data_IF_789380739310
#
_entry.id   IF_789380739310
#
_cell.length_a   1.000
_cell.length_b   1.000
_cell.length_c   1.000
_cell.angle_alpha   90.00
_cell.angle_beta   90.00
_cell.angle_gamma   90.00
#
_symmetry.space_group_name_H-M   'P 1'
#
loop_
_entity.id
_entity.type
_entity.pdbx_description
1 polymer ?
#
# COMPACT_ATOMS: atom_id res chain seq x y z
N UNK A 1 3.78 36.57 20.56
CA UNK A 1 3.08 37.22 19.26
C UNK A 1 3.47 37.89 17.89
N UNK A 2 4.65 38.27 17.94
CA UNK A 2 5.70 38.29 16.57
C UNK A 2 5.72 37.11 15.69
N UNK A 3 5.92 36.07 16.41
CA UNK A 3 5.69 34.76 15.95
C UNK A 3 4.78 33.95 14.87
N UNK A 4 3.73 34.55 15.75
CA UNK A 4 2.65 34.44 14.85
C UNK A 4 2.64 35.02 13.68
N UNK A 5 2.59 36.40 14.11
CA UNK A 5 2.15 37.47 12.42
C UNK A 5 3.69 36.84 11.75
N UNK A 6 4.77 36.73 12.02
CA UNK A 6 5.77 36.09 10.88
C UNK A 6 5.34 35.04 10.39
N UNK A 7 4.77 33.76 11.01
CA UNK A 7 4.54 32.68 10.28
C UNK A 7 3.04 33.25 9.12
N UNK A 8 2.37 34.16 9.62
CA UNK A 8 1.00 34.40 8.81
C UNK A 8 1.65 35.51 7.55
N UNK A 9 2.65 36.41 7.66
CA UNK A 9 3.17 37.11 6.75
C UNK A 9 4.23 36.44 5.64
N UNK A 10 4.62 35.09 5.83
CA UNK A 10 5.25 34.28 5.23
C UNK A 10 4.42 33.32 4.22
N UNK A 11 3.47 33.60 4.47
CA UNK A 11 2.31 32.57 3.77
C UNK A 11 2.39 31.12 4.18
N UNK A 12 3.27 30.59 4.62
CA UNK A 12 3.63 29.44 5.65
C UNK A 12 2.60 28.01 5.31
N UNK A 13 1.39 28.86 5.74
CA UNK A 13 0.23 28.23 5.80
C UNK A 13 -1.02 28.16 5.08
N UNK A 14 -0.46 29.05 3.71
CA UNK A 14 -1.66 29.19 2.53
C UNK A 14 -1.24 27.29 1.63
N UNK A 15 -2.80 26.93 2.30
CA UNK A 15 -3.13 26.29 1.39
C UNK A 15 -3.86 26.64 0.24
N UNK A 16 -3.96 26.36 -1.03
CA UNK A 16 -4.42 27.63 -1.96
C UNK A 16 -6.05 26.42 -2.23
N UNK A 17 -6.08 25.23 -1.97
CA UNK A 17 -7.35 24.93 -1.22
C UNK A 17 -7.61 23.42 -0.48
N UNK A 18 -8.35 23.00 0.08
CA UNK A 18 -8.92 21.94 0.57
C UNK A 18 -9.31 20.86 -0.20
N UNK A 19 -8.46 19.86 -0.70
CA UNK A 19 -9.35 19.20 -1.32
C UNK A 19 -10.43 18.69 -1.19
N UNK A 20 -11.23 17.41 -1.42
CA UNK A 20 -12.13 16.46 -1.35
C UNK A 20 -11.30 15.54 -0.74
N UNK A 21 -10.25 14.87 -0.85
CA UNK A 21 -9.55 13.88 -0.80
C UNK A 21 -8.80 14.39 0.84
N UNK A 22 -8.34 15.90 1.48
CA UNK A 22 -8.22 16.03 2.47
C UNK A 22 -9.34 16.15 3.54
N UNK A 23 -10.96 16.82 2.85
CA UNK A 23 -11.86 16.17 3.73
C UNK A 23 -11.74 14.99 4.61
N UNK A 24 -11.60 14.08 3.77
CA UNK A 24 -11.84 12.32 3.43
C UNK A 24 -11.16 12.19 4.39
N UNK A 25 -9.70 12.56 4.48
CA UNK A 25 -8.56 12.08 5.17
C UNK A 25 -8.93 12.50 7.19
N UNK A 26 -9.60 13.48 7.33
CA UNK A 26 -9.93 13.77 8.89
C UNK A 26 -10.76 13.04 8.68
N UNK A 27 -12.04 12.66 7.91
CA UNK A 27 -12.94 11.69 8.74
C UNK A 27 -12.46 10.29 8.86
N UNK A 28 -11.80 9.85 7.85
CA UNK A 28 -10.81 8.78 8.04
C UNK A 28 -9.85 8.63 9.68
N UNK A 29 -8.88 9.76 9.85
CA UNK A 29 -8.26 9.56 10.96
C UNK A 29 -8.84 9.74 12.18
N UNK A 30 -10.33 10.38 12.42
CA UNK A 30 -11.50 10.20 13.14
C UNK A 30 -11.83 8.53 13.49
N UNK A 31 -12.27 7.89 12.47
CA UNK A 31 -12.53 6.68 12.27
C UNK A 31 -11.55 5.67 12.72
N UNK A 32 -10.21 5.78 12.87
CA UNK A 32 -9.03 5.05 12.85
C UNK A 32 -8.75 5.10 14.06
N UNK A 33 -9.17 6.26 14.93
CA UNK A 33 -8.85 6.50 16.56
C UNK A 33 -9.62 5.31 16.66
N UNK A 34 -10.86 5.76 16.83
CA UNK A 34 -11.98 4.84 17.42
C UNK A 34 -11.50 3.42 17.30
N UNK A 35 -11.07 2.78 15.92
CA UNK A 35 -10.80 1.51 16.00
C UNK A 35 -9.65 0.99 16.66
N UNK A 36 -8.68 1.81 16.58
CA UNK A 36 -7.42 1.60 17.68
C UNK A 36 -7.45 1.77 19.20
N UNK A 37 -8.59 2.57 19.59
CA UNK A 37 -8.86 2.30 20.95
C UNK A 37 -9.67 1.08 21.27
N UNK A 38 -10.79 0.62 19.71
CA UNK A 38 -12.06 -0.62 20.02
C UNK A 38 -10.60 -1.75 20.40
N UNK A 39 -9.52 -2.11 19.10
CA UNK A 39 -8.60 -3.18 18.80
C UNK A 39 -7.26 -3.14 20.49
N UNK A 40 -7.39 -2.01 21.46
CA UNK A 40 -6.67 -2.26 22.47
C UNK A 40 -7.80 -2.97 23.16
N UNK A 41 -8.98 -3.01 23.45
CA UNK A 41 -9.87 -3.70 24.37
C UNK A 41 -10.73 -5.22 23.52
N UNK A 42 -10.43 -5.28 22.82
CA UNK A 42 -11.54 -6.63 22.12
C UNK A 42 -10.10 -7.60 22.53
N UNK A 43 -10.70 -9.00 23.07
CA UNK A 43 -9.72 -10.20 23.48
C UNK A 43 -9.14 -10.93 21.94
N UNK A 44 -9.91 -10.92 20.82
CA UNK A 44 -10.01 -11.35 19.49
C UNK A 44 -10.34 -10.45 18.49
N UNK A 45 -8.87 -9.95 17.90
CA UNK A 45 -8.83 -9.29 16.60
C UNK A 45 -8.79 -9.66 15.96
N UNK A 46 -9.41 -10.74 15.52
CA UNK A 46 -9.96 -11.50 13.92
C UNK A 46 -11.50 -11.22 13.82
N UNK A 47 -12.09 -11.29 14.91
CA UNK A 47 -13.49 -11.76 14.84
C UNK A 47 -13.67 -9.88 14.81
N UNK A 48 -12.94 -9.09 15.39
CA UNK A 48 -13.39 -7.83 15.55
C UNK A 48 -13.41 -7.19 14.23
N UNK A 49 -11.76 -7.28 13.48
CA UNK A 49 -11.92 -7.19 12.22
C UNK A 49 -12.87 -7.64 10.78
N UNK A 50 -13.38 -8.94 11.32
CA UNK A 50 -14.68 -9.52 10.40
C UNK A 50 -15.77 -8.90 10.66
N UNK A 51 -16.11 -8.27 11.86
CA UNK A 51 -16.94 -7.28 12.24
C UNK A 51 -17.37 -6.15 11.48
N UNK A 52 -16.13 -5.62 11.09
CA UNK A 52 -15.91 -4.18 10.33
C UNK A 52 -16.71 -4.36 8.92
N UNK A 53 -16.70 -5.70 8.08
CA UNK A 53 -17.23 -5.92 7.22
C UNK A 53 -16.60 -5.83 5.41
N UNK A 54 -15.02 -5.54 6.00
CA UNK A 54 -13.78 -5.30 5.04
C UNK A 54 -14.06 -6.08 3.67
N UNK A 55 -14.45 -5.27 2.74
CA UNK A 55 -14.55 -5.39 1.28
C UNK A 55 -13.46 -5.04 0.62
N UNK A 56 -12.58 -5.35 -0.41
CA UNK A 56 -11.12 -5.15 -0.96
C UNK A 56 -11.51 -5.55 -2.32
N UNK A 57 -11.26 -4.67 -3.45
CA UNK A 57 -11.03 -5.17 -4.55
C UNK A 57 -9.90 -4.27 -5.77
N UNK A 58 -9.53 -6.01 -5.92
CA UNK A 58 -8.08 -5.34 -6.61
C UNK A 58 -8.20 -4.89 -8.17
N UNK A 59 -7.83 -4.00 -8.61
CA UNK A 59 -8.13 -3.49 -10.20
C UNK A 59 -7.15 -2.69 -10.57
N UNK A 60 -7.26 -2.99 -12.20
CA UNK A 60 -5.78 -2.19 -13.13
C UNK A 60 -6.45 -0.52 -13.20
N UNK A 61 -5.05 -0.38 -13.13
CA UNK A 61 -4.94 1.19 -13.55
C UNK A 61 -6.12 1.80 -14.88
N UNK A 62 -6.86 2.71 -14.23
CA UNK A 62 -7.51 3.30 -15.59
C UNK A 62 -7.51 4.51 -15.45
N UNK A 63 -8.26 5.83 -16.09
CA UNK A 63 -7.97 7.48 -16.61
C UNK A 63 -8.36 7.66 -15.22
N UNK A 64 -9.22 7.51 -14.35
CA UNK A 64 -10.24 7.67 -12.96
C UNK A 64 -9.08 7.02 -12.25
N UNK A 65 -8.46 6.78 -12.13
CA UNK A 65 -7.48 6.35 -10.49
C UNK A 65 -6.32 6.36 -10.73
N UNK A 66 -5.88 6.56 -11.86
CA UNK A 66 -4.10 6.93 -12.03
C UNK A 66 -3.69 8.51 -11.09
N UNK A 67 -4.55 9.11 -10.98
CA UNK A 67 -4.02 10.41 -10.43
C UNK A 67 -3.65 10.14 -8.96
N UNK A 68 -4.69 8.92 -8.08
CA UNK A 68 -4.67 8.98 -6.97
C UNK A 68 -3.43 7.13 -6.91
N UNK A 69 -3.51 6.76 -7.50
CA UNK A 69 -2.12 5.75 -7.41
C UNK A 69 -1.01 6.82 -7.77
N UNK A 70 -0.48 7.49 -8.57
CA UNK A 70 0.48 8.40 -8.45
C UNK A 70 1.02 9.06 -7.22
N UNK A 71 -0.27 9.31 -6.46
CA UNK A 71 0.05 10.59 -5.07
C UNK A 71 0.14 9.15 -4.29
N UNK A 72 0.05 8.15 -4.10
CA UNK A 72 0.42 7.03 -3.18
C UNK A 72 1.61 6.67 -3.58
N UNK A 73 2.38 6.50 -4.55
CA UNK A 73 3.52 6.39 -4.58
C UNK A 73 4.72 7.60 -4.45
N UNK A 74 4.13 8.71 -4.36
CA UNK A 74 4.82 9.90 -3.91
C UNK A 74 4.50 10.12 -2.56
N UNK A 75 3.75 9.83 -2.02
CA UNK A 75 3.23 10.48 -0.37
C UNK A 75 3.60 9.09 0.53
N UNK A 76 3.56 7.87 0.59
CA UNK A 76 3.63 6.94 1.23
C UNK A 76 5.39 6.65 1.55
N UNK A 77 5.66 6.28 2.65
CA UNK A 77 6.49 6.21 3.27
C UNK A 77 6.69 4.94 4.11
N UNK A 78 5.82 5.07 4.75
CA UNK A 78 6.19 3.87 5.79
C UNK A 78 5.52 2.56 5.41
N UNK A 79 5.17 2.46 4.65
CA UNK A 79 4.95 1.01 3.69
C UNK A 79 5.37 1.54 2.46
N UNK A 80 6.39 0.95 1.94
CA UNK A 80 6.63 1.52 0.56
C UNK A 80 8.19 0.63 0.12
N UNK A 81 8.04 -0.48 -1.25
CA UNK A 81 8.84 -0.87 -1.21
C UNK A 81 10.63 0.13 -0.92
N UNK A 82 10.65 1.13 -2.22
CA UNK A 82 11.33 1.95 -2.47
C UNK A 82 11.35 2.99 -3.11
N UNK A 83 12.13 3.92 -3.38
CA UNK A 83 11.74 5.29 -3.63
C UNK A 83 11.61 5.78 -4.90
N UNK A 84 11.12 4.79 -5.84
CA UNK A 84 10.78 4.43 -7.01
C UNK A 84 9.73 5.39 -7.33
N UNK A 85 9.41 6.57 -8.17
CA UNK A 85 8.37 7.33 -8.18
C UNK A 85 8.31 6.80 -9.94
N UNK A 86 6.94 6.76 -10.51
CA UNK A 86 6.71 6.86 -11.89
C UNK A 86 5.87 8.04 -12.03
N UNK A 87 6.14 8.51 -13.32
CA UNK A 87 5.36 9.10 -14.11
C UNK A 87 4.54 9.34 -14.93
N UNK A 88 3.19 9.82 -14.94
CA UNK A 88 1.95 9.89 -15.56
C UNK A 88 1.86 8.92 -16.58
N UNK A 89 2.98 9.56 -17.83
CA UNK A 89 3.12 8.62 -19.15
C UNK A 89 3.72 7.10 -19.07
N UNK A 90 4.73 6.73 -18.25
CA UNK A 90 4.64 5.42 -18.01
C UNK A 90 3.33 4.96 -17.68
N UNK A 91 2.35 5.11 -16.78
CA UNK A 91 1.30 4.40 -16.25
C UNK A 91 0.20 4.14 -17.46
N UNK A 92 0.33 5.58 -18.04
CA UNK A 92 -0.78 5.47 -19.01
C UNK A 92 -0.30 4.33 -20.08
N UNK A 93 0.88 4.34 -20.57
CA UNK A 93 1.92 3.40 -21.36
C UNK A 93 1.44 1.81 -20.95
N UNK A 94 1.79 1.80 -19.76
CA UNK A 94 1.67 0.77 -19.39
C UNK A 94 0.53 -0.01 -18.10
N UNK A 95 -0.56 0.17 -18.49
CA UNK A 95 -1.79 0.01 -17.23
C UNK A 95 -1.60 -1.36 -16.78
N UNK A 96 -1.32 -2.84 -17.81
CA UNK A 96 -1.28 -4.25 -17.20
C UNK A 96 0.00 -4.13 -15.81
N UNK A 97 1.14 -3.42 -16.18
CA UNK A 97 1.88 -3.40 -14.91
C UNK A 97 1.66 -2.98 -13.82
N UNK A 98 0.50 -2.49 -13.63
CA UNK A 98 -0.09 -1.69 -12.58
C UNK A 98 -1.25 -2.12 -12.02
N UNK A 99 -1.50 -2.36 -10.70
CA UNK A 99 -2.81 -2.84 -9.74
C UNK A 99 -3.13 -1.91 -8.34
N UNK A 100 -4.48 -1.60 -8.44
CA UNK A 100 -4.83 -0.42 -7.34
C UNK A 100 -5.75 -1.15 -6.55
N UNK A 101 -5.64 -0.85 -5.43
CA UNK A 101 -6.48 -1.58 -4.44
C UNK A 101 -7.41 -0.43 -4.27
N UNK A 102 -8.79 -0.61 -3.69
CA UNK A 102 -9.99 -0.23 -3.38
C UNK A 102 -10.05 -0.76 -1.80
N UNK A 103 -10.88 0.12 -1.05
CA UNK A 103 -11.12 -0.27 0.44
C UNK A 103 -12.13 0.34 0.77
N UNK A 104 -13.45 -0.94 1.32
CA UNK A 104 -13.85 -0.07 2.32
C UNK A 104 -14.68 -0.86 3.20
N UNK A 105 -15.40 -0.65 4.23
CA UNK A 105 -15.11 -0.98 5.32
C UNK A 105 -17.53 -0.64 5.79
N UNK A 106 -17.49 -0.93 7.06
CA UNK A 106 -18.75 -0.67 7.22
C UNK A 106 -19.23 1.28 7.88
N UNK A 107 -17.74 1.51 8.48
CA UNK A 107 -17.50 2.94 8.20
C UNK A 107 -17.67 4.16 7.23
N UNK A 108 -17.39 3.32 6.05
CA UNK A 108 -16.70 3.98 4.98
C UNK A 108 -16.34 3.75 3.98
N UNK A 109 -16.18 3.69 2.69
CA UNK A 109 -15.39 3.96 1.47
C UNK A 109 -13.89 4.55 1.58
N UNK A 110 -12.65 4.24 1.46
CA UNK A 110 -11.69 4.71 2.01
C UNK A 110 -10.83 5.00 0.29
N UNK A 111 -11.67 4.61 -0.65
CA UNK A 111 -11.13 4.57 -1.62
C UNK A 111 -9.86 3.67 -2.11
N UNK A 112 -8.88 4.46 -2.99
CA UNK A 112 -7.98 3.74 -3.53
C UNK A 112 -6.91 3.59 -2.29
N UNK A 113 -6.43 2.71 -1.44
CA UNK A 113 -5.61 2.28 -0.09
C UNK A 113 -4.47 1.95 -0.51
N UNK A 114 -3.75 1.10 -1.86
CA UNK A 114 -3.05 0.55 -2.09
C UNK A 114 -2.32 0.63 -3.44
N UNK A 115 -1.45 0.70 -4.20
CA UNK A 115 -0.86 0.15 -5.34
C UNK A 115 0.18 -0.18 -5.31
N UNK A 116 0.48 -1.24 -6.66
CA UNK A 116 1.25 -2.48 -6.49
C UNK A 116 1.52 -2.22 -8.26
N UNK A 117 3.50 -1.98 -8.69
CA UNK A 117 3.41 -1.86 -9.47
C UNK A 117 4.58 -3.40 -9.59
N UNK A 118 4.28 -3.84 -10.91
CA UNK A 118 5.08 -5.32 -11.22
C UNK A 118 5.34 -5.59 -12.33
N UNK A 119 6.76 -6.58 -12.89
CA UNK A 119 7.03 -6.79 -14.59
C UNK A 119 6.97 -8.35 -13.92
N UNK A 120 6.45 -8.97 -15.23
CA UNK A 120 6.19 -10.50 -15.29
C UNK A 120 7.76 -11.01 -16.41
N UNK A 121 8.59 -12.05 -15.07
CA UNK A 121 10.27 -11.85 -16.23
C UNK A 121 9.80 -13.47 -16.57
N UNK A 122 9.19 -13.64 -18.19
CA UNK A 122 9.02 -14.78 -18.22
C UNK A 122 10.34 -15.91 -18.63
N UNK A 123 11.55 -15.21 -18.79
CA UNK A 123 12.52 -16.00 -18.78
C UNK A 123 13.30 -16.36 -17.82
N UNK A 124 12.67 -15.84 -16.58
CA UNK A 124 13.54 -15.93 -14.95
C UNK A 124 12.40 -16.54 -14.34
N UNK A 125 11.23 -17.01 -15.13
CA UNK A 125 10.47 -17.65 -14.41
C UNK A 125 9.56 -16.58 -12.90
N UNK A 126 10.01 -15.21 -13.05
CA UNK A 126 9.61 -14.68 -11.78
C UNK A 126 8.77 -12.86 -11.77
N UNK A 127 7.95 -13.24 -11.39
CA UNK A 127 7.09 -12.10 -10.49
C UNK A 127 8.32 -10.94 -10.04
N UNK A 128 7.83 -10.03 -10.72
CA UNK A 128 9.19 -8.54 -10.06
C UNK A 128 8.23 -7.90 -9.59
N UNK A 129 8.08 -7.29 -8.62
CA UNK A 129 7.73 -6.72 -7.43
C UNK A 129 8.55 -5.13 -7.54
N UNK A 130 7.96 -4.68 -8.60
CA UNK A 130 9.04 -2.92 -9.12
C UNK A 130 8.80 -1.68 -7.49
N UNK A 131 7.68 -1.98 -6.89
CA UNK A 131 7.01 -1.37 -6.09
C UNK A 131 5.57 -1.51 -5.21
N UNK A 132 5.28 -1.13 -4.08
CA UNK A 132 4.51 -1.48 -3.21
C UNK A 132 4.33 -0.38 -2.19
N UNK A 133 3.04 0.15 -2.41
CA UNK A 133 2.33 0.81 -1.17
C UNK A 133 1.34 0.86 -0.45
N UNK A 134 1.34 1.03 0.91
CA UNK A 134 0.57 1.18 1.10
C UNK A 134 -0.10 2.58 2.09
N UNK A 135 -1.31 3.06 2.06
CA UNK A 135 -1.73 3.80 2.75
C UNK A 135 -1.78 3.86 4.26
N UNK A 136 -1.10 4.53 5.20
CA UNK A 136 -1.27 4.36 7.09
C UNK A 136 -2.23 4.66 7.15
N UNK A 137 -3.63 4.92 6.71
CA UNK A 137 -4.82 5.50 6.50
C UNK A 137 -5.68 3.78 6.97
N UNK A 138 -5.05 2.84 6.42
CA UNK A 138 -5.58 1.78 6.89
C UNK A 138 -4.62 -0.04 7.43
N UNK A 139 -3.71 0.99 7.96
CA UNK A 139 -3.27 -0.53 8.64
C UNK A 139 -3.29 -1.15 9.96
N UNK A 140 -3.26 -1.69 10.27
CA UNK A 140 -4.04 -2.67 10.96
C UNK A 140 -5.43 -3.71 10.70
N UNK A 141 -5.49 -3.21 9.46
CA UNK A 141 -6.59 -3.96 8.77
C UNK A 141 -6.33 -5.34 8.06
N UNK A 142 -5.06 -5.67 7.98
CA UNK A 142 -4.67 -6.93 7.07
C UNK A 142 -5.13 -6.94 5.83
N UNK A 143 -4.54 -5.47 5.04
CA UNK A 143 -4.51 -5.88 3.59
C UNK A 143 -3.81 -6.36 2.88
N UNK A 144 -2.28 -5.71 3.68
CA UNK A 144 -1.03 -6.38 3.56
C UNK A 144 -1.51 -8.19 3.02
N UNK A 145 -2.15 -8.87 3.66
CA UNK A 145 -1.91 -9.97 3.79
C UNK A 145 -3.16 -10.20 2.47
N UNK A 146 -4.03 -9.50 2.27
CA UNK A 146 -4.95 -9.70 0.85
C UNK A 146 -3.78 -9.29 -0.25
N UNK A 147 -3.54 -8.22 -0.08
CA UNK A 147 -2.32 -7.95 -1.30
C UNK A 147 -1.56 -9.36 -1.56
N UNK A 148 -0.73 -9.65 -0.41
CA UNK A 148 0.29 -10.76 -0.80
C UNK A 148 -0.64 -12.27 -0.93
N UNK A 149 -1.63 -12.55 -0.59
CA UNK A 149 -2.61 -13.46 -1.59
C UNK A 149 -2.61 -13.31 -3.32
N UNK A 150 -3.04 -11.70 -3.35
CA UNK A 150 -3.25 -11.50 -4.60
C UNK A 150 -1.96 -11.85 -5.40
N UNK A 151 -0.80 -11.06 -4.93
CA UNK A 151 0.62 -11.27 -5.50
C UNK A 151 0.43 -13.39 -5.88
N UNK A 152 0.32 -13.67 -4.71
CA UNK A 152 0.74 -15.42 -4.92
C UNK A 152 0.08 -15.61 -6.46
N UNK A 153 -1.52 -15.30 -6.31
CA UNK A 153 -2.09 -15.44 -7.51
C UNK A 153 -1.76 -15.22 -8.87
N UNK A 154 -1.13 -14.55 -8.92
CA UNK A 154 -0.86 -13.16 -9.80
C UNK A 154 0.88 -13.85 -10.57
N UNK A 155 1.72 -14.73 -9.67
CA UNK A 155 2.34 -15.35 -10.03
C UNK A 155 2.29 -16.98 -10.56
N UNK A 156 1.10 -17.23 -9.49
CA UNK A 156 0.70 -18.95 -10.14
C UNK A 156 0.12 -18.85 -11.28
N UNK A 157 -1.21 -17.61 -11.39
CA UNK A 157 -1.45 -17.81 -12.77
C UNK A 157 -0.97 -17.76 -13.72
N UNK A 158 0.22 -17.22 -13.64
CA UNK A 158 1.41 -16.90 -14.92
C UNK A 158 2.33 -17.77 -15.09
N UNK A 159 2.66 -19.30 -14.33
CA UNK A 159 3.24 -20.09 -14.09
C UNK A 159 4.50 -19.86 -14.05
N UNK A 160 5.06 -18.73 -12.68
CA UNK A 160 6.07 -18.35 -12.22
C UNK A 160 6.71 -19.12 -11.06
N UNK A 161 7.75 -19.22 -10.75
CA UNK A 161 8.43 -19.89 -9.73
C UNK A 161 8.97 -18.98 -8.73
N UNK A 162 9.09 -17.96 -8.82
CA UNK A 162 9.66 -17.18 -7.73
C UNK A 162 8.64 -15.67 -7.97
N UNK A 163 9.09 -15.07 -6.90
CA UNK A 163 8.35 -13.48 -6.30
C UNK A 163 10.00 -12.93 -5.96
N UNK A 164 10.04 -11.64 -6.60
CA UNK A 164 11.21 -10.87 -5.78
C UNK A 164 10.58 -9.76 -5.57
N UNK A 165 11.04 -8.79 -4.93
CA UNK A 165 10.34 -7.45 -4.03
C UNK A 165 11.86 -6.50 -4.43
N UNK A 166 11.78 -5.57 -5.27
CA UNK A 166 12.31 -4.56 -5.27
C UNK A 166 12.24 -3.53 -4.39
N UNK A 167 13.53 -3.88 -3.13
CA UNK A 167 13.34 -3.36 -2.00
C UNK A 167 14.98 -1.94 -1.42
N UNK A 168 14.42 -0.96 -1.31
CA UNK A 168 15.42 -0.27 -0.54
C UNK A 168 14.78 0.35 0.94
N UNK A 169 15.95 -0.14 1.96
CA UNK A 169 15.53 0.41 2.78
C UNK A 169 15.54 2.15 3.23
N UNK A 170 14.55 2.52 3.30
CA UNK A 170 14.75 4.52 2.93
C UNK A 170 15.14 4.88 4.97
N UNK A 171 14.85 4.02 5.82
CA UNK A 171 15.28 4.15 7.26
C UNK A 171 13.60 5.09 7.82
N UNK A 172 12.70 4.54 6.92
CA UNK A 172 10.99 5.49 7.32
C UNK A 172 10.06 4.20 7.31
N UNK A 173 10.91 2.78 6.08
CA UNK A 173 9.46 1.58 5.98
C UNK A 173 9.62 0.80 6.78
N UNK A 174 9.72 0.53 8.22
CA UNK A 174 9.58 -0.32 9.04
C UNK A 174 8.72 -1.20 8.60
N UNK A 175 7.41 -0.47 8.85
CA UNK A 175 6.18 -1.26 9.17
C UNK A 175 6.34 -2.49 7.80
N UNK A 176 6.69 -2.50 6.75
CA UNK A 176 7.31 -3.24 5.57
C UNK A 176 8.20 -3.86 5.80
N UNK A 177 9.15 -3.84 5.80
CA UNK A 177 10.51 -4.61 6.40
C UNK A 177 9.94 -5.57 7.53
N UNK A 178 9.48 -5.33 9.11
CA UNK A 178 8.28 -5.61 10.00
C UNK A 178 7.46 -7.03 9.01
N UNK A 179 6.76 -6.81 8.50
CA UNK A 179 6.03 -7.62 7.67
C UNK A 179 5.93 -8.50 7.12
N UNK A 180 7.37 -7.98 6.23
CA UNK A 180 8.18 -8.98 5.11
C UNK A 180 8.69 -10.23 5.88
N UNK A 181 9.50 -9.59 7.01
CA UNK A 181 10.26 -10.24 7.69
C UNK A 181 8.99 -11.38 8.63
N UNK A 182 7.99 -11.24 8.69
CA UNK A 182 7.53 -11.88 9.31
C UNK A 182 6.28 -12.82 8.67
N UNK A 183 6.98 -13.18 7.30
CA UNK A 183 6.35 -14.11 6.09
C UNK A 183 7.42 -14.81 5.68
N UNK A 184 8.71 -14.55 6.91
CA UNK A 184 10.05 -15.45 6.17
C UNK A 184 10.65 -15.24 5.22
N UNK A 185 10.51 -14.01 4.23
CA UNK A 185 10.97 -13.38 3.51
C UNK A 185 12.81 -12.67 3.73
N UNK A 186 13.67 -13.50 3.27
CA UNK A 186 14.56 -13.27 3.68
C UNK A 186 15.86 -12.03 2.72
N UNK A 187 16.21 -11.19 2.41
CA UNK A 187 17.07 -10.72 1.82
C UNK A 187 18.40 -11.02 1.04
N UNK A 188 18.20 -10.96 0.31
CA UNK A 188 19.07 -12.02 -0.59
C UNK A 188 20.54 -10.76 -0.60
N UNK A 189 21.42 -11.61 -1.15
CA UNK A 189 23.03 -10.63 -1.15
C UNK A 189 23.18 -9.47 -1.76
N UNK A 190 22.01 -9.53 -2.74
CA UNK A 190 21.85 -8.07 -3.36
C UNK A 190 20.73 -7.06 -2.67
N UNK A 191 20.21 -7.22 -1.48
CA UNK A 191 19.61 -6.31 -0.86
C UNK A 191 18.34 -6.67 -1.41
N UNK A 192 17.59 -7.57 -2.20
CA UNK A 192 16.21 -7.79 -2.62
C UNK A 192 15.83 -8.64 -1.64
N UNK A 193 14.57 -8.82 -1.22
CA UNK A 193 13.60 -9.83 -1.21
C UNK A 193 13.35 -10.82 -2.11
N UNK A 194 13.34 -12.13 -1.57
CA UNK A 194 13.14 -13.08 -2.95
C UNK A 194 12.46 -14.27 -2.54
N UNK A 195 11.00 -15.09 -2.50
CA UNK A 195 10.40 -16.17 -2.34
C UNK A 195 10.18 -17.20 -3.50
N UNK A 196 9.67 -18.36 -2.64
CA UNK A 196 9.67 -19.27 -3.94
C UNK A 196 7.86 -18.99 -3.96
N UNK A 197 7.45 -18.98 -5.10
CA UNK A 197 5.70 -18.97 -5.32
C UNK A 197 5.16 -20.34 -4.39
N UNK A 198 5.51 -21.56 -4.00
CA UNK A 198 5.15 -22.63 -3.50
C UNK A 198 5.44 -22.33 -2.20
N UNK A 199 5.83 -21.58 -1.34
CA UNK A 199 6.62 -21.45 -0.25
C UNK A 199 5.12 -20.16 0.90
N UNK A 200 4.78 -19.64 -0.19
CA UNK A 200 3.38 -18.65 -0.02
C UNK A 200 2.20 -19.60 -0.16
N UNK A 201 2.06 -20.65 -0.19
CA UNK A 201 1.06 -21.24 -0.73
C UNK A 201 0.12 -21.65 0.39
N UNK A 202 0.84 -21.45 1.70
CA UNK A 202 0.47 -21.70 3.06
C UNK A 202 -0.58 -20.59 3.28
N UNK A 203 -0.44 -19.30 2.44
CA UNK A 203 -1.09 -17.89 2.96
C UNK A 203 -2.34 -17.71 1.22
N UNK A 204 -2.21 -18.37 0.58
CA UNK A 204 -2.90 -18.54 -0.43
C UNK A 204 -4.49 -18.66 -0.08
#
# INVERSE_FOLDING_TARGET
HEFVQLLNQKSLFYFSSITNEDKSRLKSYKVIGKIQENLKKVKNIDSFLKSLKPQMSLRNIDKNNIERVLQLFSKTNQFKLNKNIFNKRFLIDNPKKFKALNFRDKFQNYGIMSALAFDLNKKKRQLEILNWVLSCRVFSRKIEFFLLKEIYKLAKNNNLDNISFDFINSGRNQYLISFLSNFGLKLNKNGNYKIKVEDLKKYG
#
